data_IF_001685196822
#
_entry.id   IF_001685196822
#
_cell.length_a   1.000
_cell.length_b   1.000
_cell.length_c   1.000
_cell.angle_alpha   90.00
_cell.angle_beta   90.00
_cell.angle_gamma   90.00
#
_symmetry.space_group_name_H-M   'P 1'
#
loop_
_entity.id
_entity.type
_entity.pdbx_description
1 polymer ?
#
# COMPACT_ATOMS: atom_id res chain seq x y z
N UNK A 1 -19.98 16.69 -8.58
CA UNK A 1 -18.96 17.72 -9.31
C UNK A 1 -17.58 17.69 -9.31
N UNK A 2 -16.67 17.36 -10.02
CA UNK A 2 -15.02 17.30 -9.76
C UNK A 2 -14.89 18.83 -10.30
N UNK A 3 -14.08 19.01 -9.13
CA UNK A 3 -13.17 20.65 -9.17
C UNK A 3 -12.18 20.30 -10.93
N UNK A 4 -12.26 21.48 -11.28
CA UNK A 4 -11.34 21.41 -12.33
C UNK A 4 -9.99 21.29 -12.00
N UNK A 5 -9.25 20.66 -13.09
CA UNK A 5 -7.88 20.53 -12.76
C UNK A 5 -7.30 21.78 -12.38
N UNK A 6 -5.79 21.60 -11.87
CA UNK A 6 -5.34 22.68 -11.11
C UNK A 6 -4.23 22.46 -12.28
N UNK A 7 -3.95 23.98 -12.48
CA UNK A 7 -2.63 24.52 -13.45
C UNK A 7 -1.44 23.71 -13.53
N UNK A 8 -1.38 22.60 -14.27
CA UNK A 8 -0.07 22.03 -14.40
C UNK A 8 1.45 22.99 -14.72
N UNK A 9 2.52 22.49 -14.29
CA UNK A 9 3.83 22.75 -14.31
C UNK A 9 3.82 23.85 -15.89
N UNK A 10 4.00 23.52 -16.39
CA UNK A 10 4.38 23.75 -18.11
C UNK A 10 3.11 25.33 -18.16
N UNK A 11 2.00 25.28 -17.83
CA UNK A 11 1.26 26.42 -17.72
C UNK A 11 1.28 27.04 -16.50
N UNK A 12 1.73 26.69 -15.40
CA UNK A 12 2.14 27.90 -14.49
C UNK A 12 3.88 28.15 -14.92
N UNK A 13 4.51 27.60 -15.41
CA UNK A 13 5.94 28.03 -16.40
C UNK A 13 5.21 29.39 -17.74
N UNK A 14 4.56 29.07 -18.43
CA UNK A 14 3.71 30.07 -19.48
C UNK A 14 3.16 31.16 -18.75
N UNK A 15 2.29 31.14 -17.46
CA UNK A 15 2.08 32.36 -16.77
C UNK A 15 3.08 33.10 -16.46
N UNK A 16 4.39 32.40 -15.90
CA UNK A 16 5.48 33.39 -15.60
C UNK A 16 5.63 33.89 -15.99
N UNK A 17 6.27 33.23 -17.21
CA UNK A 17 6.88 34.36 -18.72
C UNK A 17 5.64 35.15 -19.14
N UNK A 18 4.45 35.08 -19.62
CA UNK A 18 3.66 35.77 -19.40
C UNK A 18 3.48 37.27 -19.12
N UNK A 19 3.88 37.01 -17.58
CA UNK A 19 3.08 38.13 -16.15
C UNK A 19 4.63 38.71 -16.46
N UNK A 20 5.61 38.24 -16.64
CA UNK A 20 6.79 38.55 -16.80
C UNK A 20 7.12 39.49 -17.76
N UNK A 21 6.60 39.49 -19.07
CA UNK A 21 6.97 40.09 -20.24
C UNK A 21 5.45 41.39 -19.85
N UNK A 22 4.97 41.69 -19.18
CA UNK A 22 3.68 42.79 -18.47
C UNK A 22 2.47 42.08 -19.28
N UNK A 23 1.91 41.00 -20.02
CA UNK A 23 0.93 40.74 -20.32
C UNK A 23 -0.26 40.56 -18.94
N UNK A 24 -1.71 40.99 -19.39
CA UNK A 24 -2.48 40.74 -18.43
C UNK A 24 -3.31 40.15 -17.86
N UNK A 25 -3.56 39.59 -16.49
CA UNK A 25 -4.74 38.33 -16.48
C UNK A 25 -5.35 37.58 -17.37
N UNK A 26 -6.17 38.69 -18.12
CA UNK A 26 -7.36 38.06 -19.11
C UNK A 26 -6.38 38.02 -20.21
N UNK A 27 -5.59 38.30 -20.76
CA UNK A 27 -4.58 37.52 -21.89
C UNK A 27 -4.05 36.35 -21.58
N UNK A 28 -3.16 36.51 -20.36
CA UNK A 28 -2.54 35.21 -20.13
C UNK A 28 -3.42 33.77 -19.97
N UNK A 29 -4.74 34.24 -19.50
CA UNK A 29 -6.44 33.41 -19.61
C UNK A 29 -6.17 32.82 -21.17
N UNK A 30 -6.30 33.93 -21.69
CA UNK A 30 -6.97 33.20 -22.98
C UNK A 30 -5.87 32.55 -23.99
N UNK A 31 -4.47 32.87 -23.45
CA UNK A 31 -3.76 31.63 -24.23
C UNK A 31 -3.79 30.27 -23.50
N UNK A 32 -3.53 30.74 -21.86
CA UNK A 32 -3.10 29.31 -21.34
C UNK A 32 -4.61 28.48 -21.17
N UNK A 33 -5.84 29.09 -21.15
CA UNK A 33 -6.99 28.44 -21.47
C UNK A 33 -7.84 28.02 -19.93
N UNK A 34 -6.94 28.89 -18.96
CA UNK A 34 -6.98 28.71 -17.69
C UNK A 34 -8.23 29.49 -17.08
N UNK A 35 -8.67 29.31 -15.88
CA UNK A 35 -9.09 30.24 -14.99
C UNK A 35 -8.52 31.54 -14.83
N UNK A 36 -9.29 32.72 -14.58
CA UNK A 36 -8.75 33.97 -14.02
C UNK A 36 -8.03 33.66 -12.60
N UNK A 37 -9.23 33.41 -12.12
CA UNK A 37 -8.98 32.78 -10.15
C UNK A 37 -7.92 32.33 -10.26
N UNK A 38 -7.53 30.99 -11.35
CA UNK A 38 -6.37 29.95 -11.02
C UNK A 38 -5.12 30.92 -11.42
N UNK A 39 -5.28 31.57 -12.36
CA UNK A 39 -4.39 32.34 -12.52
C UNK A 39 -3.59 32.99 -11.69
N UNK A 40 -4.42 34.06 -11.21
CA UNK A 40 -4.51 34.67 -9.78
C UNK A 40 -3.79 34.32 -8.61
N UNK A 41 -4.36 33.43 -8.47
CA UNK A 41 -4.25 32.34 -7.43
C UNK A 41 -2.66 32.13 -7.52
N UNK A 42 -2.31 31.44 -8.56
CA UNK A 42 -0.84 31.35 -8.99
C UNK A 42 0.00 32.17 -8.49
N UNK A 43 -0.06 33.55 -9.53
CA UNK A 43 0.74 34.53 -9.36
C UNK A 43 1.13 35.10 -7.69
N UNK A 44 -0.25 34.90 -7.05
CA UNK A 44 0.46 35.33 -5.86
C UNK A 44 0.83 34.54 -4.52
N UNK A 45 0.59 32.81 -5.10
CA UNK A 45 1.37 32.25 -4.05
C UNK A 45 2.64 31.30 -5.13
N UNK A 46 3.89 31.89 -5.99
CA UNK A 46 4.36 30.98 -7.36
C UNK A 46 5.06 29.65 -6.14
N UNK A 47 5.66 29.76 -5.11
CA UNK A 47 6.58 29.14 -4.36
C UNK A 47 5.32 28.11 -3.67
N UNK A 48 4.06 28.45 -3.34
CA UNK A 48 3.26 27.42 -2.79
C UNK A 48 2.02 26.83 -3.39
N UNK A 49 2.11 27.10 -4.41
CA UNK A 49 1.11 26.88 -5.57
C UNK A 49 1.43 25.45 -5.58
N UNK A 50 0.48 24.77 -5.31
CA UNK A 50 0.23 22.96 -5.65
C UNK A 50 0.78 22.28 -4.62
N UNK A 51 1.96 22.55 -3.43
CA UNK A 51 2.62 21.99 -2.71
C UNK A 51 1.50 21.24 -1.59
N UNK A 52 0.24 22.45 -1.53
CA UNK A 52 -0.65 22.02 -0.40
C UNK A 52 -1.07 20.83 -0.73
N UNK A 53 -0.69 19.64 -0.14
CA UNK A 53 -1.34 17.94 0.20
C UNK A 53 -2.55 17.95 0.75
N UNK A 54 -3.45 17.58 0.18
CA UNK A 54 -4.72 17.29 1.49
C UNK A 54 -4.50 16.38 2.30
N UNK A 55 -4.96 16.70 3.42
CA UNK A 55 -4.86 15.68 4.52
C UNK A 55 -5.15 13.96 4.16
N UNK A 56 -5.87 14.02 3.11
CA UNK A 56 -6.70 12.81 2.91
C UNK A 56 -7.91 12.19 3.87
N UNK A 57 -8.02 11.39 3.52
CA UNK A 57 -8.96 10.37 4.63
C UNK A 57 -8.09 10.22 5.86
N UNK A 58 -8.39 10.43 7.04
CA UNK A 58 -8.24 10.01 8.21
C UNK A 58 -8.11 8.61 8.35
N UNK A 59 -7.29 7.69 8.86
CA UNK A 59 -7.76 6.02 9.14
C UNK A 59 -8.10 6.17 10.61
N UNK A 60 -9.43 5.31 10.85
CA UNK A 60 -10.11 4.98 11.53
C UNK A 60 -9.22 4.50 12.73
N UNK A 61 -8.28 4.74 13.53
CA UNK A 61 -6.84 3.78 13.94
C UNK A 61 -6.44 4.96 14.54
N UNK A 62 -5.96 4.56 16.01
CA UNK A 62 -4.96 5.75 16.58
C UNK A 62 -4.03 4.60 16.50
N UNK A 63 -2.60 5.62 16.90
CA UNK A 63 -1.39 4.83 17.33
C UNK A 63 -1.44 4.11 18.07
N UNK A 64 -1.74 3.85 19.43
CA UNK A 64 -1.55 2.65 19.99
C UNK A 64 -2.50 1.45 19.58
N UNK A 65 -3.99 1.53 19.13
CA UNK A 65 -4.44 0.82 18.53
C UNK A 65 -3.75 0.23 17.26
N UNK A 66 -2.63 0.98 16.70
CA UNK A 66 -2.05 0.40 15.45
C UNK A 66 -1.00 -0.39 16.37
N UNK A 67 -0.46 -0.39 17.78
CA UNK A 67 0.47 -1.20 18.37
C UNK A 67 0.09 -2.35 19.01
N UNK A 68 -1.47 -1.99 19.36
CA UNK A 68 -2.71 -3.76 19.79
C UNK A 68 -2.92 -4.54 18.72
N UNK A 69 -2.79 -4.09 17.96
CA UNK A 69 -3.41 -4.69 16.20
C UNK A 69 -2.59 -6.31 16.48
N UNK A 70 -1.10 -5.66 16.86
CA UNK A 70 -0.26 -7.06 16.84
C UNK A 70 -0.59 -8.19 18.16
N UNK A 71 -1.81 -7.35 19.13
CA UNK A 71 -1.96 -8.03 20.07
C UNK A 71 -3.43 -8.59 20.20
N UNK A 72 -4.14 -8.52 19.06
CA UNK A 72 -5.14 -9.03 18.63
C UNK A 72 -6.91 -8.44 19.68
N UNK A 73 -6.97 -7.73 18.75
CA UNK A 73 -8.31 -7.19 19.58
C UNK A 73 -9.13 -6.24 19.52
N UNK A 74 -9.21 -5.56 17.81
CA UNK A 74 -9.50 -4.44 16.90
C UNK A 74 -10.92 -4.81 15.95
N UNK A 75 -11.60 -4.14 16.42
CA UNK A 75 -12.98 -4.00 14.98
C UNK A 75 -12.51 -3.60 13.98
N UNK A 76 -11.71 -3.77 13.08
CA UNK A 76 -11.01 -3.21 11.99
C UNK A 76 -11.15 -4.26 10.66
N UNK A 77 -11.44 -3.94 9.59
CA UNK A 77 -11.56 -4.87 8.29
C UNK A 77 -10.38 -5.28 8.23
N UNK A 78 -10.39 -6.96 7.93
CA UNK A 78 -8.95 -7.91 7.45
C UNK A 78 -8.27 -7.01 6.15
N UNK A 79 -8.58 -6.57 5.49
CA UNK A 79 -7.97 -5.67 4.32
C UNK A 79 -6.96 -4.01 4.96
N UNK A 80 -7.51 -3.32 5.98
CA UNK A 80 -7.20 -2.55 6.76
C UNK A 80 -5.88 -3.04 7.76
N UNK A 81 -6.14 -4.54 8.46
CA UNK A 81 -5.18 -4.90 9.16
C UNK A 81 -4.12 -5.27 8.15
N UNK A 82 -4.32 -5.84 7.19
CA UNK A 82 -3.32 -6.44 6.06
C UNK A 82 -2.34 -5.14 5.88
N UNK A 83 -3.13 -3.79 5.14
CA UNK A 83 -2.38 -2.55 4.70
C UNK A 83 -1.52 -2.00 6.20
N UNK A 84 -1.71 -2.20 7.14
CA UNK A 84 -1.19 -1.94 8.16
C UNK A 84 -0.22 -2.14 8.77
N UNK A 85 -0.12 -3.89 8.58
CA UNK A 85 1.05 -4.82 8.77
C UNK A 85 1.96 -4.50 7.87
N UNK A 86 1.63 -4.44 6.33
CA UNK A 86 2.88 -4.29 5.78
C UNK A 86 3.35 -2.76 5.73
N UNK A 87 3.00 -2.08 6.12
CA UNK A 87 3.52 -0.64 6.48
C UNK A 87 4.47 -0.36 7.44
N UNK A 88 4.44 -1.86 8.53
CA UNK A 88 5.01 -1.61 10.33
C UNK A 88 5.93 -1.47 9.93
N UNK A 89 6.98 -0.63 10.62
CA UNK A 89 8.40 -0.97 10.16
C UNK A 89 9.61 -1.63 11.06
N UNK A 90 8.61 -2.16 11.82
CA UNK A 90 9.19 -3.28 13.22
C UNK A 90 8.48 -4.19 12.67
N UNK A 91 8.00 -5.17 12.23
CA UNK A 91 7.86 -6.08 11.58
C UNK A 91 8.42 -6.67 10.16
N UNK A 92 9.25 -7.72 10.51
CA UNK A 92 10.39 -8.24 8.86
C UNK A 92 9.93 -9.62 8.88
N UNK A 93 9.26 -9.36 7.56
CA UNK A 93 8.88 -10.96 6.75
C UNK A 93 9.76 -11.53 6.65
N UNK A 94 9.62 -12.44 7.40
CA UNK A 94 11.10 -13.75 6.69
C UNK A 94 10.70 -14.31 5.25
N UNK A 95 11.66 -14.36 4.65
CA UNK A 95 11.40 -15.15 3.56
C UNK A 95 11.13 -16.59 3.74
N UNK A 96 10.41 -16.99 3.58
CA UNK A 96 9.93 -18.48 3.43
C UNK A 96 10.86 -19.24 2.55
N UNK A 97 11.87 -20.65 3.43
CA UNK A 97 13.08 -21.19 3.15
C UNK A 97 12.32 -21.80 1.96
N UNK A 98 13.32 -21.95 0.88
CA UNK A 98 12.83 -23.16 -0.18
C UNK A 98 12.42 -24.57 -0.01
N UNK A 99 11.32 -25.07 0.22
CA UNK A 99 11.08 -26.24 0.68
C UNK A 99 12.39 -27.08 -0.16
N UNK A 100 12.72 -28.23 1.01
CA UNK A 100 13.57 -29.08 0.10
C UNK A 100 12.63 -29.85 -1.64
N UNK A 101 13.59 -29.82 -2.20
CA UNK A 101 13.50 -30.81 -3.44
C UNK A 101 12.92 -32.25 -3.03
N UNK A 102 11.72 -32.63 -3.15
CA UNK A 102 11.42 -34.04 -2.94
C UNK A 102 11.74 -34.74 -4.27
N UNK A 103 12.66 -35.74 -3.51
CA UNK A 103 13.39 -36.56 -4.90
C UNK A 103 12.53 -37.87 -4.78
N UNK A 104 12.45 -38.81 -5.80
CA UNK A 104 11.90 -39.65 -5.91
C UNK A 104 11.47 -40.59 -5.08
N UNK A 105 12.28 -41.21 -4.29
CA UNK A 105 12.53 -41.92 -3.19
C UNK A 105 12.07 -41.58 -1.71
N UNK A 106 11.52 -40.11 -1.62
CA UNK A 106 10.78 -39.16 -0.74
C UNK A 106 9.67 -39.55 -1.18
N UNK A 107 8.98 -39.05 -2.18
CA UNK A 107 7.88 -39.78 -3.01
C UNK A 107 7.12 -41.06 -2.71
N UNK A 108 7.80 -41.80 -2.91
CA UNK A 108 7.51 -43.40 -2.68
C UNK A 108 7.56 -43.84 -1.40
N UNK A 109 8.76 -43.42 -0.42
CA UNK A 109 8.59 -43.75 1.03
C UNK A 109 7.23 -43.33 1.81
N UNK A 110 6.96 -41.84 1.06
CA UNK A 110 5.81 -41.04 1.57
C UNK A 110 4.28 -41.68 1.56
N UNK A 111 4.37 -42.30 0.42
CA UNK A 111 3.31 -43.22 -0.36
C UNK A 111 3.29 -44.40 0.19
N UNK A 112 4.30 -45.30 0.77
CA UNK A 112 4.59 -46.01 1.29
C UNK A 112 3.87 -46.21 2.67
N UNK A 113 4.07 -45.04 3.29
CA UNK A 113 3.83 -44.56 4.85
C UNK A 113 2.28 -44.48 4.86
N UNK A 114 1.88 -43.89 4.29
CA UNK A 114 0.69 -43.29 3.48
C UNK A 114 -0.18 -44.85 3.65
N UNK A 115 0.20 -45.48 2.85
CA UNK A 115 -0.84 -46.69 2.17
C UNK A 115 -1.12 -47.57 3.54
N UNK A 116 0.46 -47.32 4.53
CA UNK A 116 0.27 -48.32 5.68
C UNK A 116 -0.73 -47.52 6.76
N UNK A 117 -0.37 -46.47 7.32
CA UNK A 117 -0.86 -46.04 8.03
C UNK A 117 -2.19 -45.19 8.22
N UNK A 118 -2.73 -44.88 6.89
CA UNK A 118 -3.94 -43.95 6.52
C UNK A 118 -5.57 -44.61 7.08
N UNK A 119 -5.70 -46.04 7.18
CA UNK A 119 -6.16 -47.11 8.05
C UNK A 119 -6.08 -47.13 9.73
N UNK A 120 -5.00 -46.41 9.94
CA UNK A 120 -4.37 -46.96 11.47
C UNK A 120 -5.50 -45.90 12.26
N UNK A 121 -5.85 -46.81 13.29
CA UNK A 121 -6.41 -45.70 14.83
C UNK A 121 -5.50 -45.08 15.39
N UNK A 122 -4.76 -44.24 15.29
CA UNK A 122 -3.65 -43.30 16.54
C UNK A 122 -4.18 -43.57 17.51
N UNK A 123 -5.29 -43.91 18.05
CA UNK A 123 -5.20 -43.69 19.70
C UNK A 123 -4.97 -45.42 20.06
N UNK A 124 -5.00 -45.97 19.04
CA UNK A 124 -4.27 -47.80 19.52
C UNK A 124 -2.50 -47.73 19.09
N UNK A 125 -1.77 -47.11 18.69
CA UNK A 125 -0.50 -46.81 18.34
C UNK A 125 -0.08 -46.40 19.83
N UNK A 126 0.41 -46.92 21.00
CA UNK A 126 0.91 -46.65 21.95
C UNK A 126 2.07 -47.89 22.38
N UNK A 127 1.96 -48.87 20.87
CA UNK A 127 2.65 -50.64 21.79
C UNK A 127 3.61 -50.13 20.58
N UNK A 128 3.81 -49.75 19.57
CA UNK A 128 5.20 -50.18 18.61
C UNK A 128 6.02 -49.18 18.20
N UNK A 129 6.98 -49.37 19.97
CA UNK A 129 8.72 -48.91 19.51
C UNK A 129 8.97 -49.78 18.36
N UNK A 130 9.27 -49.12 17.11
CA UNK A 130 9.89 -50.19 16.18
C UNK A 130 10.38 -48.63 15.13
N UNK A 131 11.74 -47.70 15.40
CA UNK A 131 12.44 -47.14 14.57
C UNK A 131 13.48 -47.59 15.22
N UNK A 132 14.60 -48.41 15.10
CA UNK A 132 16.13 -48.64 14.73
C UNK A 132 16.65 -47.78 13.27
#
# INVERSE_FOLDING_TARGET
MGRAPTLNREEGGQIKVLSTTGYTVKQIADVVKGSRKDIMNFLRHQEKYGTKKSSGRLGNLNDLEKREILTCGIDASKTTVWRMLDKCPNIVRSRMKKCPQLTQRHKDERLCWVRIFMRCDWKKIRLLRFFE
#
